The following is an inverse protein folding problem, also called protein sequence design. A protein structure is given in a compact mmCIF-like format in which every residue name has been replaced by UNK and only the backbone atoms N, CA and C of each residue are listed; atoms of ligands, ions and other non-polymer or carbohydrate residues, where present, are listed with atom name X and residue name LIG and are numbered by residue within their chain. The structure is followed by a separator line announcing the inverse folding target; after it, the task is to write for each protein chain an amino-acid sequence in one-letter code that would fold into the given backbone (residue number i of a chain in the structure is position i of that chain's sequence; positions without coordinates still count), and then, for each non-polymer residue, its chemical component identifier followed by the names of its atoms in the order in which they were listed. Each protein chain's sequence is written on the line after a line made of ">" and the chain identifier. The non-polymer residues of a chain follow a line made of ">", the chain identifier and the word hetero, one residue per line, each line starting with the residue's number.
data_IF_367157567872
#
_entry.id   IF_367157567872
#
_cell.length_a   1.000
_cell.length_b   1.000
_cell.length_c   1.000
_cell.angle_alpha   90.00
_cell.angle_beta   90.00
_cell.angle_gamma   90.00
#
_symmetry.space_group_name_H-M   'P 1'
#
loop_
_entity.id
_entity.type
_entity.pdbx_description
1 polymer ?
#
# COMPACT_ATOMS: atom_id res chain seq x y z
N UNK A 1 -4.10 39.41 2.24
CA UNK A 1 -5.40 38.93 2.48
C UNK A 1 -5.36 37.55 2.67
N UNK A 2 -6.38 36.97 3.35
CA UNK A 2 -6.54 36.07 4.14
C UNK A 2 -6.44 34.54 3.89
N UNK A 3 -5.15 33.94 3.77
CA UNK A 3 -5.01 32.61 3.43
C UNK A 3 -6.10 31.65 4.45
N UNK A 4 -7.39 30.79 4.12
CA UNK A 4 -7.97 30.26 5.18
C UNK A 4 -7.07 29.00 5.60
N UNK A 5 -6.34 29.11 6.23
CA UNK A 5 -5.40 27.47 6.52
C UNK A 5 -6.84 26.73 6.96
N UNK A 6 -7.12 25.50 6.24
CA UNK A 6 -7.69 24.42 6.53
C UNK A 6 -7.29 24.01 8.20
N UNK A 7 -8.40 24.00 8.91
CA UNK A 7 -7.95 23.18 10.20
C UNK A 7 -8.93 21.92 9.98
N UNK A 8 -7.88 21.52 9.44
CA UNK A 8 -7.86 19.62 9.59
C UNK A 8 -7.27 18.75 10.64
N UNK A 9 -8.29 18.09 11.35
CA UNK A 9 -8.66 17.94 12.86
C UNK A 9 -7.00 17.39 12.87
N UNK A 10 -6.37 17.79 14.50
CA UNK A 10 -5.36 17.51 14.87
C UNK A 10 -5.44 15.83 15.12
N UNK A 11 -4.82 14.65 14.41
CA UNK A 11 -4.88 13.61 14.68
C UNK A 11 -3.33 13.46 15.63
N UNK A 12 -2.77 14.69 16.52
CA UNK A 12 -1.48 14.98 16.64
C UNK A 12 -0.65 14.56 17.57
N UNK A 13 -1.29 13.13 17.85
CA UNK A 13 -0.65 12.10 19.01
C UNK A 13 -0.49 10.51 18.71
N UNK A 14 -1.11 10.16 17.87
CA UNK A 14 -1.12 8.96 17.52
C UNK A 14 0.00 8.53 16.17
N UNK A 15 0.83 7.13 16.63
CA UNK A 15 1.94 7.04 16.03
C UNK A 15 1.16 6.25 15.05
N UNK A 16 0.79 6.30 13.85
CA UNK A 16 0.13 5.61 12.67
C UNK A 16 0.83 4.45 11.86
N UNK A 17 1.06 3.48 12.06
CA UNK A 17 1.59 2.59 10.97
C UNK A 17 0.33 2.45 9.66
N UNK A 18 0.98 2.38 8.79
CA UNK A 18 0.16 2.02 7.66
C UNK A 18 0.80 0.77 6.74
N UNK A 19 -0.34 -0.16 6.08
CA UNK A 19 0.10 -1.35 5.65
C UNK A 19 -0.85 -1.49 4.34
N UNK A 20 0.07 -1.63 3.25
CA UNK A 20 -0.47 -1.71 2.00
C UNK A 20 -0.05 -3.09 1.45
N UNK A 21 -1.09 -4.13 1.44
CA UNK A 21 -0.89 -5.11 0.20
C UNK A 21 -0.92 -4.84 -1.08
N UNK A 22 0.17 -5.07 -2.17
CA UNK A 22 0.21 -4.73 -3.37
C UNK A 22 -0.33 -5.82 -3.97
N UNK A 23 -1.67 -5.87 -4.71
CA UNK A 23 -2.78 -7.04 -5.24
C UNK A 23 -2.98 -6.82 -6.87
N UNK A 24 -1.92 -7.71 -7.41
CA UNK A 24 -1.94 -7.61 -8.71
C UNK A 24 -2.93 -6.79 -9.56
N UNK A 25 -2.67 -6.13 -10.44
CA UNK A 25 -3.56 -4.88 -11.49
C UNK A 25 -4.66 -4.64 -11.04
N UNK A 26 -4.53 -4.15 -9.32
CA UNK A 26 -5.25 -3.37 -9.19
C UNK A 26 -4.68 -2.49 -8.26
N UNK A 27 -3.19 -2.52 -7.54
CA UNK A 27 -2.29 -1.62 -6.76
C UNK A 27 -1.12 -1.46 -7.04
N UNK A 28 -0.26 -2.43 -7.70
CA UNK A 28 0.82 -2.50 -8.17
C UNK A 28 1.26 -2.11 -9.11
N UNK A 29 1.25 -1.04 -9.88
CA UNK A 29 1.49 -0.25 -10.83
C UNK A 29 1.95 0.80 -9.85
N UNK A 30 2.87 1.46 -11.06
CA UNK A 30 3.78 2.65 -11.20
C UNK A 30 3.24 4.00 -10.59
N UNK A 31 1.77 4.07 -11.12
CA UNK A 31 1.18 5.00 -11.08
C UNK A 31 0.27 4.92 -10.31
N UNK A 32 -0.03 3.83 -9.62
CA UNK A 32 -0.99 3.85 -7.94
C UNK A 32 0.26 3.88 -7.11
N UNK A 33 0.85 3.57 -7.43
CA UNK A 33 2.28 3.96 -6.17
C UNK A 33 2.74 4.92 -5.95
N UNK A 34 2.76 5.46 -6.76
CA UNK A 34 3.41 7.21 -7.17
C UNK A 34 1.91 7.85 -6.53
N UNK A 35 0.90 7.92 -6.94
CA UNK A 35 -0.22 8.58 -6.47
C UNK A 35 -0.48 8.38 -4.46
N UNK A 36 -0.13 7.17 -4.22
CA UNK A 36 -0.46 7.03 -2.95
C UNK A 36 0.45 7.33 -2.33
N UNK A 37 1.87 7.11 -2.91
CA UNK A 37 2.85 8.36 -2.00
C UNK A 37 2.65 9.55 -1.97
N UNK A 38 2.11 10.26 -3.01
CA UNK A 38 1.67 11.25 -2.75
C UNK A 38 1.07 11.70 -1.45
N UNK A 39 -0.48 10.64 -1.87
CA UNK A 39 -1.43 11.11 -0.53
C UNK A 39 -0.61 11.16 1.07
N UNK A 40 0.02 9.65 0.99
CA UNK A 40 0.89 9.44 2.45
C UNK A 40 1.55 10.42 2.74
N UNK A 41 2.19 11.18 2.15
CA UNK A 41 2.93 12.57 2.14
C UNK A 41 2.06 13.75 3.32
N UNK A 42 1.19 13.86 2.68
CA UNK A 42 0.25 14.50 3.51
C UNK A 42 -0.48 14.25 5.03
N UNK A 43 -0.28 12.66 5.01
CA UNK A 43 -0.59 12.29 6.24
C UNK A 43 0.72 11.90 7.43
N UNK A 44 1.07 11.89 6.99
CA UNK A 44 3.15 11.42 7.29
C UNK A 44 2.85 10.08 8.81
N UNK A 45 2.47 9.34 8.11
CA UNK A 45 2.83 8.18 9.37
C UNK A 45 4.22 7.61 9.48
N UNK A 46 4.09 7.29 10.81
CA UNK A 46 5.45 6.73 11.21
C UNK A 46 5.79 5.88 10.39
N UNK A 47 5.37 4.99 9.62
CA UNK A 47 5.83 3.32 8.97
C UNK A 47 4.72 3.56 7.84
N UNK A 48 5.67 3.30 7.09
CA UNK A 48 4.48 2.44 5.73
C UNK A 48 4.83 0.90 5.22
N UNK A 49 4.41 0.17 5.55
CA UNK A 49 4.80 -1.27 5.40
C UNK A 49 3.96 -2.03 3.92
N UNK A 50 4.61 -2.50 2.85
CA UNK A 50 4.78 -3.14 1.58
C UNK A 50 4.55 -4.71 1.72
N UNK A 51 2.94 -4.79 1.56
CA UNK A 51 3.21 -6.66 2.06
C UNK A 51 3.14 -6.99 0.55
N UNK A 52 3.53 -8.16 0.00
CA UNK A 52 3.43 -8.82 -1.02
C UNK A 52 2.20 -9.60 -0.97
N UNK A 53 1.23 -9.85 -2.29
CA UNK A 53 0.25 -10.39 -2.19
C UNK A 53 0.73 -11.86 -1.74
N UNK A 54 -0.46 -12.91 -1.58
CA UNK A 54 -0.30 -14.08 -0.68
C UNK A 54 -1.70 -14.55 -1.32
N UNK A 55 -1.73 -15.67 -2.26
CA UNK A 55 -2.77 -16.71 -3.03
C UNK A 55 -3.60 -17.33 -1.59
N UNK A 56 -3.45 -17.42 -0.79
CA UNK A 56 -3.76 -18.83 0.71
C UNK A 56 -5.33 -18.39 0.23
N UNK A 57 -5.59 -17.03 0.37
CA UNK A 57 -7.21 -17.09 0.23
C UNK A 57 -7.97 -17.98 -0.65
N UNK A 58 -7.70 -18.50 -1.85
CA UNK A 58 -8.17 -18.84 -2.72
C UNK A 58 -8.85 -20.74 -1.85
N UNK A 59 -8.35 -21.08 -1.18
CA UNK A 59 -8.90 -22.26 -0.54
C UNK A 59 -9.88 -21.95 0.20
N UNK A 60 -9.96 -21.03 1.05
CA UNK A 60 -11.34 -20.22 1.67
C UNK A 60 -12.17 -20.15 0.82
N UNK A 61 -12.15 -19.73 -0.63
CA UNK A 61 -13.56 -19.58 -1.52
C UNK A 61 -14.04 -21.22 -1.94
N UNK A 62 -13.02 -21.51 -2.28
CA UNK A 62 -13.42 -22.92 -2.81
C UNK A 62 -14.19 -23.91 -1.64
N UNK A 63 -13.78 -23.85 -0.08
CA UNK A 63 -14.61 -24.43 0.74
C UNK A 63 -15.85 -23.96 0.99
N UNK A 64 -16.17 -23.23 0.76
CA UNK A 64 -17.14 -22.35 0.85
C UNK A 64 -18.17 -22.43 -0.37
N UNK A 65 -17.86 -23.20 -1.76
CA UNK A 65 -18.45 -23.62 -2.56
C UNK A 65 -18.24 -22.14 -3.51
N UNK A 66 -18.02 -20.66 -3.18
CA UNK A 66 -17.77 -19.78 -3.78
C UNK A 66 -17.16 -19.98 -5.29
N UNK A 67 -17.17 -19.14 -6.40
CA UNK A 67 -16.71 -19.03 -7.51
C UNK A 67 -15.59 -18.09 -7.07
N UNK A 68 -14.02 -18.67 -7.38
CA UNK A 68 -12.60 -17.56 -6.99
C UNK A 68 -12.79 -16.88 -7.86
N UNK A 69 -12.45 -15.43 -7.08
CA UNK A 69 -12.35 -14.71 -7.93
C UNK A 69 -11.33 -13.50 -7.53
N UNK A 70 -10.48 -14.01 -6.90
CA UNK A 70 -9.31 -13.37 -6.29
C UNK A 70 -8.71 -13.04 -7.33
N UNK A 71 -7.09 -12.47 -6.75
CA UNK A 71 -5.84 -12.35 -8.59
C UNK A 71 -5.53 -13.36 -8.19
N UNK A 72 -4.57 -14.29 -8.78
CA UNK A 72 -2.98 -14.67 -8.54
C UNK A 72 -2.16 -14.25 -8.22
N UNK A 73 -1.23 -14.49 -7.46
CA UNK A 73 -0.18 -14.65 -7.17
C UNK A 73 1.02 -14.47 -8.61
N UNK A 74 1.82 -13.03 -9.10
CA UNK A 74 2.38 -13.55 -9.93
C UNK A 74 3.72 -14.18 -9.56
N UNK A 75 4.72 -14.71 -10.71
CA UNK A 75 5.84 -14.66 -9.97
C UNK A 75 6.74 -14.23 -9.92
N UNK A 76 6.70 -12.53 -10.36
CA UNK A 76 7.29 -11.48 -10.28
C UNK A 76 7.06 -10.55 -8.94
N UNK A 77 6.19 -10.89 -8.21
CA UNK A 77 5.78 -10.22 -7.08
C UNK A 77 6.95 -9.83 -6.34
N UNK A 78 7.93 -10.33 -5.66
CA UNK A 78 9.07 -9.98 -5.09
C UNK A 78 9.67 -8.84 -5.60
N UNK A 79 9.81 -9.01 -7.20
CA UNK A 79 10.33 -7.70 -8.42
C UNK A 79 9.59 -6.06 -8.05
N UNK A 80 7.98 -6.95 -8.29
CA UNK A 80 7.00 -5.41 -7.31
C UNK A 80 6.88 -5.18 -6.62
N UNK A 81 7.11 -5.89 -5.77
CA UNK A 81 7.58 -5.41 -3.83
C UNK A 81 8.60 -4.45 -4.31
N UNK A 82 10.03 -4.66 -5.00
CA UNK A 82 11.13 -4.02 -4.68
C UNK A 82 10.70 -2.47 -5.84
N UNK A 83 10.13 -2.90 -6.69
CA UNK A 83 9.81 -1.96 -7.55
C UNK A 83 8.98 -0.31 -6.66
N UNK A 84 8.04 -1.20 -6.12
CA UNK A 84 7.46 0.18 -5.38
C UNK A 84 8.13 0.75 -4.47
N UNK A 85 8.79 -0.25 -3.30
CA UNK A 85 9.35 0.33 -2.29
C UNK A 85 10.87 1.68 -2.62
N UNK A 86 11.14 1.24 -4.05
CA UNK A 86 12.06 2.54 -4.59
C UNK A 86 11.33 3.29 -5.10
N UNK A 87 10.42 3.12 -5.48
CA UNK A 87 9.48 4.25 -6.01
C UNK A 87 9.12 5.24 -4.35
N UNK A 88 8.50 4.74 -3.66
CA UNK A 88 8.28 5.58 -2.64
C UNK A 88 9.65 5.90 -1.79
N UNK A 89 10.46 5.16 -1.54
CA UNK A 89 11.75 5.59 -0.98
C UNK A 89 12.51 7.04 -1.74
N UNK A 90 12.39 6.89 -2.90
CA UNK A 90 12.52 8.25 -3.98
C UNK A 90 11.37 8.88 -3.49
N UNK A 91 10.65 8.78 -2.53
CA UNK A 91 9.80 10.00 -2.13
C UNK A 91 10.15 10.15 -0.73
N UNK A 92 11.00 10.28 -0.34
CA UNK A 92 11.23 10.07 1.39
C UNK A 92 9.76 9.68 2.05
N UNK A 93 9.45 8.35 1.55
CA UNK A 93 8.29 7.77 2.68
C UNK A 93 9.13 7.04 3.44
N UNK A 94 9.02 6.81 5.02
CA UNK A 94 9.33 5.49 5.91
C UNK A 94 8.75 4.29 5.83
N UNK A 95 8.65 3.41 3.99
CA UNK A 95 8.52 2.62 3.81
C UNK A 95 9.56 1.41 3.79
N UNK A 96 9.01 0.02 4.36
CA UNK A 96 10.06 -1.05 4.61
C UNK A 96 9.15 -1.98 4.35
N UNK A 97 9.70 -3.62 3.81
CA UNK A 97 8.91 -4.56 3.77
C UNK A 97 10.23 -5.88 4.67
N UNK A 98 9.21 -6.79 5.19
CA UNK A 98 10.29 -8.00 5.74
C UNK A 98 10.43 -8.83 4.75
N UNK A 99 9.87 -8.62 3.18
CA UNK A 99 10.96 -9.80 2.55
C UNK A 99 11.75 -8.87 1.05
#
# INVERSE_FOLDING_TARGET
>A
MTGATRAAGRWNSARIQIRIPLIPAFNDDDENILRTGAFLKEIRPEKIKLLPYHDMAHVKYRAIGKKDTLPVRPGDMIDRLHRALDLMKRMDLPVYSDQ
#
